data_IF_451780760227
#
_entry.id   IF_451780760227
#
_cell.length_a   1.000
_cell.length_b   1.000
_cell.length_c   1.000
_cell.angle_alpha   90.00
_cell.angle_beta   90.00
_cell.angle_gamma   90.00
#
_symmetry.space_group_name_H-M   'P 1'
#
loop_
_entity.id
_entity.type
_entity.pdbx_description
1 polymer ?
#
# COMPACT_ATOMS: atom_id res chain seq x y z
N UNK A 1 -33.88 -23.67 -35.00
CA UNK A 1 -32.51 -24.52 -34.34
C UNK A 1 -31.85 -24.14 -33.32
N UNK A 2 -31.77 -24.50 -32.11
CA UNK A 2 -31.11 -23.98 -31.33
C UNK A 2 -28.68 -24.69 -31.97
N UNK A 3 -28.58 -23.67 -32.75
CA UNK A 3 -26.77 -24.15 -32.90
C UNK A 3 -26.39 -24.58 -31.72
N UNK A 4 -25.36 -25.39 -31.22
CA UNK A 4 -24.62 -25.72 -30.05
C UNK A 4 -23.68 -24.69 -30.38
N UNK A 5 -23.52 -24.57 -29.53
CA UNK A 5 -21.83 -23.14 -28.88
C UNK A 5 -20.99 -23.57 -29.65
N UNK A 6 -20.21 -23.54 -30.79
CA UNK A 6 -19.44 -23.95 -31.21
C UNK A 6 -18.26 -22.91 -30.76
N UNK A 7 -17.45 -23.85 -29.95
CA UNK A 7 -15.79 -23.38 -29.46
C UNK A 7 -14.54 -23.20 -30.88
N UNK A 8 -14.83 -22.16 -30.83
CA UNK A 8 -13.27 -21.84 -31.66
C UNK A 8 -12.16 -22.64 -30.99
N UNK A 9 -11.11 -23.01 -31.79
CA UNK A 9 -9.69 -23.51 -31.59
C UNK A 9 -9.24 -22.29 -30.70
N UNK A 10 -9.33 -21.00 -31.20
CA UNK A 10 -8.56 -19.88 -30.56
C UNK A 10 -9.21 -19.51 -29.49
N UNK A 11 -10.62 -19.83 -28.81
CA UNK A 11 -11.17 -19.54 -27.58
C UNK A 11 -10.81 -20.51 -26.85
N UNK A 12 -10.20 -21.93 -27.23
CA UNK A 12 -9.95 -22.97 -26.41
C UNK A 12 -8.76 -22.81 -26.04
N UNK A 13 -7.41 -22.29 -27.02
CA UNK A 13 -6.30 -21.93 -26.78
C UNK A 13 -5.94 -20.76 -25.93
N UNK A 14 -6.86 -19.46 -26.31
CA UNK A 14 -7.34 -18.24 -25.14
C UNK A 14 -7.27 -18.96 -23.30
N UNK A 15 -8.73 -19.42 -23.44
CA UNK A 15 -8.66 -20.34 -21.85
C UNK A 15 -7.90 -20.86 -21.33
N UNK A 16 -7.12 -21.75 -22.08
CA UNK A 16 -6.18 -22.66 -21.50
C UNK A 16 -4.85 -22.26 -20.79
N UNK A 17 -4.45 -21.08 -22.25
CA UNK A 17 -3.23 -19.73 -21.49
C UNK A 17 -3.69 -19.18 -20.66
N UNK A 18 -5.12 -18.39 -20.53
CA UNK A 18 -5.52 -17.69 -19.13
C UNK A 18 -5.49 -18.38 -18.08
N UNK A 19 -6.36 -19.09 -18.20
CA UNK A 19 -6.53 -19.45 -16.56
C UNK A 19 -5.77 -20.04 -15.83
N UNK A 20 -5.04 -20.53 -16.27
CA UNK A 20 -3.90 -21.40 -14.93
C UNK A 20 -3.11 -19.95 -15.17
N UNK A 21 -2.50 -18.97 -15.33
CA UNK A 21 -2.35 -17.54 -15.66
C UNK A 21 -2.70 -16.67 -14.57
N UNK A 22 -4.34 -16.75 -14.67
CA UNK A 22 -5.25 -16.13 -13.56
C UNK A 22 -5.01 -16.59 -11.97
N UNK A 23 -4.83 -18.38 -11.97
CA UNK A 23 -4.80 -18.84 -11.05
C UNK A 23 -3.20 -18.57 -10.77
N UNK A 24 -2.13 -18.40 -11.09
CA UNK A 24 -1.13 -18.11 -10.88
C UNK A 24 -0.97 -17.02 -9.84
N UNK A 25 -1.54 -15.69 -10.68
CA UNK A 25 -1.74 -14.41 -10.40
C UNK A 25 -2.23 -14.18 -8.98
N UNK A 26 -3.81 -15.10 -8.83
CA UNK A 26 -4.52 -14.89 -8.04
C UNK A 26 -3.36 -15.58 -6.36
N UNK A 27 -2.89 -16.25 -6.65
CA UNK A 27 -1.85 -17.07 -5.80
C UNK A 27 -1.21 -15.57 -4.91
N UNK A 28 -0.66 -15.15 -6.19
CA UNK A 28 -0.04 -13.86 -5.87
C UNK A 28 -0.57 -13.05 -4.45
N UNK A 29 -1.90 -12.46 -4.54
CA UNK A 29 -2.56 -12.23 -3.99
C UNK A 29 -2.05 -12.47 -2.61
N UNK A 30 -2.11 -13.84 -1.95
CA UNK A 30 -1.89 -14.60 -0.90
C UNK A 30 -0.68 -14.37 -0.53
N UNK A 31 0.27 -14.76 -1.61
CA UNK A 31 1.76 -14.63 -1.33
C UNK A 31 2.96 -13.52 -1.00
N UNK A 32 2.17 -12.77 -2.14
CA UNK A 32 3.00 -11.40 -2.46
C UNK A 32 3.09 -10.70 -1.12
N UNK A 33 4.66 -10.43 -0.56
CA UNK A 33 4.95 -9.25 1.06
C UNK A 33 4.32 -7.92 0.52
N UNK A 34 4.55 -7.66 -0.62
CA UNK A 34 4.47 -6.01 -1.02
C UNK A 34 2.95 -5.60 -1.41
N UNK A 35 2.46 -5.01 -0.61
CA UNK A 35 0.68 -5.01 -1.26
C UNK A 35 0.56 -4.26 -2.58
N UNK A 36 1.55 -3.61 -3.69
CA UNK A 36 1.76 -2.88 -4.87
C UNK A 36 1.82 -4.20 -5.82
N UNK A 37 2.84 -5.60 -4.69
CA UNK A 37 2.14 -6.93 -6.24
C UNK A 37 1.18 -6.73 -6.10
N UNK A 38 0.51 -7.36 -5.00
CA UNK A 38 -0.83 -8.44 -4.77
C UNK A 38 -1.71 -7.31 -5.92
N UNK A 39 -2.03 -5.38 -5.55
CA UNK A 39 -2.46 -4.69 -6.34
C UNK A 39 -2.18 -5.44 -8.03
N UNK A 40 -1.08 -5.05 -8.53
CA UNK A 40 -0.32 -5.77 -9.72
C UNK A 40 -0.96 -7.18 -10.48
N UNK A 41 -1.12 -8.19 -9.10
CA UNK A 41 -1.72 -9.42 -9.61
C UNK A 41 -3.00 -9.69 -9.74
N UNK A 42 -3.91 -8.69 -9.25
CA UNK A 42 -5.34 -8.43 -8.99
C UNK A 42 -5.87 -8.21 -10.37
N UNK A 43 -5.20 -6.73 -10.51
CA UNK A 43 -4.98 -5.97 -12.23
C UNK A 43 -5.05 -7.30 -13.11
N UNK A 44 -3.99 -7.93 -13.53
CA UNK A 44 -3.72 -8.93 -14.33
C UNK A 44 -5.16 -9.78 -14.06
N UNK A 45 -5.66 -10.33 -13.20
CA UNK A 45 -7.00 -11.24 -13.31
C UNK A 45 -7.57 -10.42 -13.79
N UNK A 46 -8.09 -9.18 -13.95
CA UNK A 46 -8.72 -8.36 -14.03
C UNK A 46 -9.21 -8.36 -15.64
N UNK A 47 -7.84 -7.63 -15.54
CA UNK A 47 -8.01 -7.91 -17.46
C UNK A 47 -8.10 -8.98 -18.34
N UNK A 48 -7.46 -10.27 -17.43
CA UNK A 48 -7.88 -11.72 -17.91
C UNK A 48 -9.09 -11.85 -18.03
N UNK A 49 -9.85 -11.67 -16.92
CA UNK A 49 -11.59 -12.29 -17.30
C UNK A 49 -12.21 -11.07 -18.16
N UNK A 50 -11.67 -9.51 -18.54
CA UNK A 50 -12.38 -9.16 -19.75
C UNK A 50 -12.12 -9.96 -21.07
N UNK A 51 -10.98 -10.34 -21.18
CA UNK A 51 -10.70 -11.42 -22.50
C UNK A 51 -11.88 -12.91 -22.39
N UNK A 52 -12.22 -13.23 -20.95
CA UNK A 52 -12.89 -14.50 -21.63
C UNK A 52 -14.03 -14.12 -20.72
N UNK A 53 -14.95 -12.81 -20.66
CA UNK A 53 -15.79 -12.79 -21.20
C UNK A 53 -16.73 -12.41 -22.42
N UNK A 54 -15.12 -11.40 -23.08
CA UNK A 54 -15.05 -11.68 -24.51
C UNK A 54 -15.27 -12.69 -25.35
N UNK A 55 -14.65 -14.29 -25.06
CA UNK A 55 -14.42 -14.82 -25.27
C UNK A 55 -15.93 -15.78 -25.09
N UNK A 56 -16.69 -15.51 -24.29
CA UNK A 56 -18.05 -16.05 -23.84
C UNK A 56 -19.48 -14.85 -24.36
N UNK A 57 -18.80 -14.33 -25.13
CA UNK A 57 -19.81 -13.53 -25.96
C UNK A 57 -20.65 -12.54 -25.47
N UNK A 58 -19.96 -12.30 -24.61
CA UNK A 58 -20.07 -11.03 -23.26
C UNK A 58 -19.01 -9.79 -24.09
N UNK A 59 -18.89 -9.38 -24.84
CA UNK A 59 -18.41 -8.06 -24.90
C UNK A 59 -18.60 -6.93 -24.00
N UNK A 60 -19.49 -6.96 -23.84
CA UNK A 60 -19.76 -5.23 -23.02
C UNK A 60 -19.71 -5.52 -21.29
N UNK A 61 -19.79 -6.80 -21.38
CA UNK A 61 -19.07 -7.01 -19.65
C UNK A 61 -17.74 -6.67 -19.61
N UNK A 62 -17.09 -7.73 -20.51
CA UNK A 62 -15.55 -7.49 -20.92
C UNK A 62 -15.40 -5.78 -20.90
N UNK A 63 -15.58 -4.91 -21.75
CA UNK A 63 -15.30 -3.25 -21.76
C UNK A 63 -15.35 -3.37 -19.99
N UNK A 64 -16.89 -3.24 -19.65
CA UNK A 64 -17.08 -2.53 -18.36
C UNK A 64 -15.95 -3.35 -17.05
N UNK A 65 -15.82 -4.45 -17.55
CA UNK A 65 -14.77 -4.93 -16.61
C UNK A 65 -13.46 -3.96 -16.03
N UNK A 66 -12.99 -3.73 -17.51
CA UNK A 66 -11.66 -2.75 -17.32
C UNK A 66 -11.85 -1.21 -17.22
N UNK A 67 -12.77 -1.29 -17.63
CA UNK A 67 -13.32 0.21 -17.29
C UNK A 67 -13.28 0.68 -16.02
N UNK A 68 -14.31 -0.25 -15.45
CA UNK A 68 -15.13 0.00 -13.98
C UNK A 68 -14.41 -0.38 -12.65
N UNK A 69 -13.45 -1.94 -13.36
CA UNK A 69 -13.15 -2.76 -11.97
C UNK A 69 -11.61 -2.69 -12.39
N UNK A 70 -10.67 -2.42 -13.18
CA UNK A 70 -9.65 -2.13 -13.15
C UNK A 70 -8.88 -0.63 -13.83
N UNK A 71 -9.76 0.28 -14.23
CA UNK A 71 -9.69 1.53 -14.33
C UNK A 71 -10.11 2.51 -13.11
N UNK A 72 -11.29 2.16 -12.86
CA UNK A 72 -11.93 2.72 -11.38
C UNK A 72 -11.36 2.52 -10.05
N UNK A 73 -11.86 1.13 -10.26
CA UNK A 73 -12.01 0.64 -8.71
C UNK A 73 -10.77 0.41 -8.13
N UNK A 74 -9.43 -0.57 -9.33
CA UNK A 74 -8.17 -0.64 -8.68
C UNK A 74 -6.93 0.32 -8.97
N UNK A 75 -7.20 1.49 -9.31
CA UNK A 75 -6.62 2.83 -9.26
C UNK A 75 -6.79 3.39 -7.91
N UNK A 76 -7.84 3.65 -7.80
CA UNK A 76 -8.13 3.75 -6.10
C UNK A 76 -7.63 3.52 -5.10
N UNK A 77 -7.51 1.90 -5.14
CA UNK A 77 -7.37 0.48 -4.27
C UNK A 77 -5.41 0.99 -4.42
N UNK A 78 -4.93 0.89 -5.38
CA UNK A 78 -3.69 1.43 -5.43
C UNK A 78 -2.96 2.99 -4.94
N UNK A 79 -3.79 3.61 -5.32
CA UNK A 79 -3.59 4.89 -4.40
C UNK A 79 -3.73 4.97 -3.21
N UNK A 80 -4.65 4.37 -2.75
CA UNK A 80 -4.92 3.96 -1.02
C UNK A 80 -3.91 3.50 -0.51
N UNK A 81 -3.11 1.88 -0.73
CA UNK A 81 -2.03 1.07 -0.80
C UNK A 81 -1.08 2.27 -0.10
N UNK A 82 -0.99 3.33 -1.48
CA UNK A 82 0.04 3.88 -1.31
C UNK A 82 0.47 5.09 0.18
N UNK A 83 -1.07 5.48 -0.10
CA UNK A 83 -0.94 6.46 1.07
C UNK A 83 -1.05 6.04 2.01
N UNK A 84 -1.36 4.96 2.57
CA UNK A 84 -1.15 4.43 3.71
C UNK A 84 0.41 3.98 4.40
N UNK A 85 0.96 3.75 3.10
CA UNK A 85 1.96 3.41 3.30
C UNK A 85 2.62 1.96 4.01
N UNK A 86 2.59 1.48 2.89
CA UNK A 86 2.40 -0.27 3.36
C UNK A 86 4.28 -0.75 3.63
N UNK A 87 4.93 -0.11 4.42
CA UNK A 87 5.99 -0.65 5.18
C UNK A 87 5.98 -1.75 6.36
N UNK A 88 4.64 -2.05 6.38
CA UNK A 88 4.41 -3.40 7.59
C UNK A 88 5.59 -4.60 7.48
N UNK A 89 6.30 -4.19 8.29
CA UNK A 89 7.29 -5.30 8.76
C UNK A 89 6.77 -6.19 9.10
N UNK A 90 5.60 -7.34 8.22
CA UNK A 90 4.75 -8.43 8.85
C UNK A 90 5.58 -9.32 10.08
N UNK A 91 5.28 -8.98 11.39
CA UNK A 91 6.22 -9.70 12.33
C UNK A 91 5.14 -11.32 11.99
N UNK A 92 5.41 -12.12 11.58
CA UNK A 92 4.79 -13.50 11.92
C UNK A 92 4.82 -14.15 13.10
N UNK A 93 4.93 -13.31 13.86
CA UNK A 93 4.03 -13.41 14.79
C UNK A 93 3.06 -14.01 15.53
N UNK A 94 2.07 -15.13 15.09
CA UNK A 94 1.25 -15.85 15.23
C UNK A 94 0.29 -15.45 16.45
N UNK A 95 -0.61 -14.33 16.61
CA UNK A 95 -0.64 -13.91 18.05
C UNK A 95 -1.75 -14.78 18.29
N UNK A 96 -2.38 -15.79 17.78
CA UNK A 96 -3.19 -17.05 17.89
C UNK A 96 -3.07 -18.17 17.57
N UNK A 97 -1.95 -19.15 18.40
CA UNK A 97 -1.54 -20.38 18.31
C UNK A 97 -2.46 -21.39 17.47
N UNK A 98 -2.24 -21.50 16.16
CA UNK A 98 -2.76 -22.67 15.40
C UNK A 98 -4.00 -21.95 14.34
N UNK A 99 -3.91 -20.41 14.10
CA UNK A 99 -5.13 -19.75 13.08
C UNK A 99 -4.36 -20.27 11.99
N UNK A 100 -3.27 -20.03 11.29
CA UNK A 100 -2.51 -20.52 10.45
C UNK A 100 -3.06 -22.09 9.56
N UNK A 101 -3.35 -23.02 10.79
CA UNK A 101 -3.76 -24.38 10.23
C UNK A 101 -5.33 -24.36 10.24
N UNK A 102 -6.37 -23.99 10.85
CA UNK A 102 -7.39 -23.72 10.82
C UNK A 102 -7.76 -23.05 9.61
N UNK A 103 -7.13 -21.93 9.05
CA UNK A 103 -7.40 -20.95 7.80
C UNK A 103 -7.02 -22.30 6.78
N UNK A 104 -5.96 -22.70 6.79
CA UNK A 104 -5.72 -23.95 5.96
C UNK A 104 -6.93 -24.87 5.51
N UNK A 105 -6.65 -25.11 6.57
CA UNK A 105 -7.75 -26.71 6.59
C UNK A 105 -9.24 -26.39 6.02
N UNK A 106 -9.45 -24.94 6.74
CA UNK A 106 -11.12 -24.18 5.86
C UNK A 106 -11.12 -23.83 4.14
N UNK A 107 -9.79 -23.49 4.08
CA UNK A 107 -9.38 -23.05 2.35
C UNK A 107 -9.37 -24.60 1.75
N UNK A 108 -8.51 -25.61 2.20
CA UNK A 108 -8.66 -26.73 1.67
C UNK A 108 -10.32 -27.77 1.52
N UNK A 109 -10.79 -26.99 2.80
CA UNK A 109 -11.97 -28.01 3.03
C UNK A 109 -13.34 -27.32 1.54
N UNK A 110 -13.53 -25.99 1.71
CA UNK A 110 -14.09 -24.93 1.08
C UNK A 110 -13.38 -25.26 -0.54
N UNK A 111 -12.60 -25.27 -1.18
CA UNK A 111 -11.92 -25.90 -2.26
C UNK A 111 -11.81 -27.29 -2.39
N UNK A 112 -12.23 -28.19 -2.12
CA UNK A 112 -12.45 -29.52 -1.78
C UNK A 112 -14.34 -29.57 -2.31
N UNK A 113 -14.86 -29.14 -1.42
CA UNK A 113 -16.39 -28.67 -1.48
C UNK A 113 -17.28 -28.00 -3.10
N UNK A 114 -15.90 -26.75 -3.12
CA UNK A 114 -16.48 -26.32 -4.51
C UNK A 114 -16.21 -27.28 -6.03
N UNK A 115 -15.02 -27.81 -5.96
CA UNK A 115 -14.40 -29.05 -6.99
C UNK A 115 -15.15 -29.99 -6.65
N UNK A 116 -15.80 -30.51 -5.95
CA UNK A 116 -16.84 -31.88 -5.73
C UNK A 116 -18.49 -31.54 -6.28
N UNK A 117 -18.71 -30.07 -6.24
CA UNK A 117 -20.18 -29.50 -6.63
C UNK A 117 -19.97 -29.33 -8.19
N UNK A 118 -19.25 -29.07 -8.51
CA UNK A 118 -18.81 -28.73 -9.78
C UNK A 118 -18.61 -30.15 -10.52
N UNK A 119 -18.00 -31.10 -9.83
CA UNK A 119 -17.34 -32.16 -10.67
C UNK A 119 -18.78 -33.05 -10.85
N UNK A 120 -19.88 -32.85 -9.77
CA UNK A 120 -20.81 -33.41 -10.00
C UNK A 120 -22.09 -32.65 -10.51
N UNK A 121 -22.02 -31.30 -10.40
CA UNK A 121 -23.06 -31.08 -11.47
C UNK A 121 -23.57 -30.90 -12.67
N UNK A 122 -24.86 -31.58 -12.88
CA UNK A 122 -25.18 -31.73 -14.21
C UNK A 122 -25.51 -30.49 -14.80
N UNK A 123 -24.66 -30.10 -15.88
CA UNK A 123 -25.09 -28.49 -16.25
C UNK A 123 -26.06 -29.15 -17.81
N UNK A 124 -27.13 -28.20 -18.34
CA UNK A 124 -27.53 -28.55 -19.19
C UNK A 124 -26.66 -28.07 -20.61
N UNK A 125 -26.77 -28.46 -21.72
CA UNK A 125 -26.19 -28.23 -22.97
C UNK A 125 -25.94 -26.35 -23.33
N UNK A 126 -24.31 -25.98 -23.26
CA UNK A 126 -24.46 -25.05 -23.52
C UNK A 126 -24.67 -24.27 -24.43
N UNK A 127 -25.49 -23.49 -24.59
CA UNK A 127 -26.21 -22.61 -25.36
C UNK A 127 -25.76 -21.16 -25.30
N UNK A 128 -25.17 -20.68 -27.14
CA UNK A 128 -24.42 -19.29 -27.42
C UNK A 128 -25.46 -18.20 -26.87
N UNK A 129 -25.04 -17.27 -26.68
CA UNK A 129 -25.22 -16.06 -26.52
C UNK A 129 -25.48 -15.04 -28.18
N UNK A 130 -25.20 -15.43 -29.33
CA UNK A 130 -25.22 -14.99 -30.29
C UNK A 130 -26.78 -14.44 -30.88
N UNK A 131 -27.54 -15.33 -30.32
CA UNK A 131 -29.12 -14.80 -31.04
C UNK A 131 -29.50 -13.65 -30.20
N UNK A 132 -29.39 -13.87 -28.78
CA UNK A 132 -29.95 -12.57 -28.16
C UNK A 132 -29.23 -11.23 -28.48
N UNK A 133 -27.49 -11.60 -29.07
CA UNK A 133 -26.72 -10.42 -29.27
C UNK A 133 -27.27 -10.10 -30.67
N UNK A 134 -27.79 -10.11 -31.49
CA UNK A 134 -28.22 -9.95 -32.39
C UNK A 134 -28.44 -8.47 -32.44
N UNK A 135 -29.37 -7.19 -32.22
CA UNK A 135 -29.31 -6.20 -31.72
C UNK A 135 -27.96 -5.67 -31.27
N UNK A 136 -26.78 -6.50 -31.05
CA UNK A 136 -25.66 -5.75 -30.11
C UNK A 136 -25.88 -6.55 -28.83
N UNK A 137 -24.61 -6.69 -28.21
CA UNK A 137 -24.56 -7.20 -26.47
C UNK A 137 -25.28 -5.80 -26.00
N UNK A 138 -24.72 -4.78 -25.25
CA UNK A 138 -25.26 -4.00 -24.31
C UNK A 138 -26.66 -3.67 -24.59
N UNK A 139 -27.37 -3.44 -26.08
CA UNK A 139 -28.82 -3.40 -26.23
C UNK A 139 -29.54 -4.52 -25.57
N UNK A 140 -29.28 -5.87 -26.15
CA UNK A 140 -29.52 -7.31 -24.87
C UNK A 140 -29.60 -6.56 -23.33
N UNK A 141 -28.56 -6.38 -22.98
CA UNK A 141 -28.08 -6.07 -21.56
C UNK A 141 -29.26 -5.48 -21.67
N UNK A 142 -29.11 -3.86 -22.07
CA UNK A 142 -30.41 -2.84 -21.37
C UNK A 142 -31.51 -3.33 -21.17
N UNK A 143 -32.19 -4.08 -22.48
CA UNK A 143 -33.88 -4.31 -22.44
C UNK A 143 -33.94 -4.90 -20.99
N UNK A 144 -33.29 -5.97 -20.64
CA UNK A 144 -33.09 -6.54 -19.21
C UNK A 144 -33.42 -5.94 -18.19
N UNK A 145 -31.93 -4.69 -18.12
CA UNK A 145 -32.30 -3.61 -16.89
C UNK A 145 -33.23 -2.86 -16.66
N UNK A 146 -33.43 -2.70 -18.17
CA UNK A 146 -34.69 -1.20 -17.97
C UNK A 146 -36.09 -1.89 -18.01
N UNK A 147 -36.13 -3.12 -18.93
CA UNK A 147 -37.51 -3.87 -18.36
C UNK A 147 -37.76 -4.76 -16.77
N UNK A 148 -37.10 -5.83 -16.85
CA UNK A 148 -37.29 -6.90 -16.12
C UNK A 148 -36.62 -6.44 -14.91
N UNK A 149 -35.36 -5.83 -14.46
CA UNK A 149 -34.59 -5.29 -13.24
C UNK A 149 -34.41 -4.10 -12.94
N UNK A 150 -35.73 -3.49 -13.37
CA UNK A 150 -35.75 -1.93 -12.87
C UNK A 150 -35.69 -1.42 -11.69
N UNK A 151 -36.33 -2.20 -10.83
CA UNK A 151 -36.22 -2.28 -9.13
C UNK A 151 -34.93 -2.52 -9.02
N UNK A 152 -34.09 -3.48 -9.38
CA UNK A 152 -32.43 -3.65 -8.66
C UNK A 152 -31.81 -2.69 -9.21
N UNK A 153 -32.02 -2.28 -10.66
CA UNK A 153 -30.96 -1.31 -11.17
C UNK A 153 -31.35 0.35 -10.31
N UNK A 154 -32.74 0.78 -9.78
CA UNK A 154 -33.08 1.73 -8.85
C UNK A 154 -32.34 1.26 -7.21
N UNK A 155 -32.23 0.29 -6.86
CA UNK A 155 -32.14 -0.04 -6.07
C UNK A 155 -30.54 -0.17 -5.72
N UNK A 156 -29.45 -0.46 -6.74
CA UNK A 156 -28.46 0.19 -6.85
C UNK A 156 -27.73 1.48 -7.16
N UNK A 157 -28.45 2.51 -7.70
CA UNK A 157 -28.73 3.62 -7.72
C UNK A 157 -28.91 4.22 -6.19
N UNK A 158 -29.83 4.08 -5.40
CA UNK A 158 -30.33 4.37 -4.10
C UNK A 158 -28.38 3.96 -3.58
N UNK A 159 -28.14 2.74 -3.54
CA UNK A 159 -27.25 2.24 -3.19
C UNK A 159 -25.56 2.87 -3.55
N UNK A 160 -25.57 3.40 -4.44
CA UNK A 160 -24.56 4.12 -4.57
C UNK A 160 -24.54 6.15 -4.57
N UNK A 161 -25.81 6.18 -4.39
CA UNK A 161 -25.91 7.54 -3.54
C UNK A 161 -25.90 7.73 -2.54
N UNK A 162 -25.89 7.18 -1.10
CA UNK A 162 -25.52 6.43 -0.23
C UNK A 162 -24.26 6.19 0.55
N UNK A 163 -23.55 5.20 -0.25
CA UNK A 163 -22.30 5.23 -0.65
C UNK A 163 -21.80 6.40 -0.79
N UNK A 164 -21.50 7.55 -1.64
CA UNK A 164 -20.75 8.67 -2.22
C UNK A 164 -21.18 9.67 -0.40
N UNK A 165 -22.43 9.85 -0.04
CA UNK A 165 -22.85 10.17 1.05
C UNK A 165 -22.62 9.98 2.25
N UNK A 166 -21.67 8.68 2.54
CA UNK A 166 -21.41 8.04 3.55
C UNK A 166 -19.76 8.04 3.49
N UNK A 167 -19.62 8.10 2.13
CA UNK A 167 -17.44 8.51 1.97
C UNK A 167 -17.44 10.09 1.97
N UNK A 168 -18.61 11.02 2.05
CA UNK A 168 -18.20 11.90 2.22
C UNK A 168 -18.11 12.58 3.58
N UNK A 169 -19.75 12.26 4.03
CA UNK A 169 -19.49 11.93 5.70
C UNK A 169 -18.53 11.80 6.77
N UNK A 170 -17.66 10.29 5.82
CA UNK A 170 -16.76 9.46 7.09
C UNK A 170 -15.71 10.72 6.95
N UNK A 171 -15.46 11.95 5.74
CA UNK A 171 -14.00 12.29 5.06
C UNK A 171 -13.87 13.93 6.00
N UNK A 172 -15.29 13.98 6.35
CA UNK A 172 -15.70 15.50 7.06
C UNK A 172 -15.00 15.65 8.21
N UNK A 173 -13.99 16.19 8.39
CA UNK A 173 -13.34 16.92 9.13
C UNK A 173 -14.01 17.91 9.99
N UNK A 174 -14.74 18.15 10.69
CA UNK A 174 -15.59 18.68 11.72
C UNK A 174 -14.51 19.08 12.57
N UNK A 175 -14.03 20.69 12.40
CA UNK A 175 -12.90 20.88 13.72
C UNK A 175 -13.91 21.23 14.56
N UNK A 176 -13.80 20.87 15.72
CA UNK A 176 -14.74 20.63 16.96
C UNK A 176 -14.22 21.85 18.47
N UNK A 177 -13.42 22.86 17.34
CA UNK A 177 -12.70 23.63 18.58
C UNK A 177 -12.74 24.70 17.94
N UNK A 178 -12.61 26.13 18.21
CA UNK A 178 -12.37 27.44 17.86
C UNK A 178 -11.23 27.29 17.48
N UNK A 179 -10.63 27.72 15.97
CA UNK A 179 -9.01 28.04 15.62
C UNK A 179 -8.94 28.76 16.82
N UNK A 180 -7.59 28.19 17.49
CA UNK A 180 -6.79 29.06 18.20
C UNK A 180 -5.77 30.22 17.64
N UNK A 181 -6.59 31.60 18.27
CA UNK A 181 -5.59 32.39 17.44
C UNK A 181 -4.42 32.77 18.09
N UNK A 182 -3.37 33.51 17.27
CA UNK A 182 -2.37 34.33 18.16
C UNK A 182 -2.20 34.34 19.34
N UNK A 183 -3.36 35.27 19.64
CA UNK A 183 -3.43 35.78 21.42
C UNK A 183 -3.91 34.72 22.14
N UNK A 184 -4.57 33.76 22.17
CA UNK A 184 -5.30 32.56 22.44
C UNK A 184 -3.98 31.67 22.87
N UNK A 185 -3.47 31.67 22.23
CA UNK A 185 -2.00 30.58 21.94
C UNK A 185 -0.51 31.58 23.12
N UNK A 186 -1.03 32.73 23.15
CA UNK A 186 -0.05 33.66 23.85
C UNK A 186 -0.60 33.69 24.96
N UNK A 187 -1.33 33.68 25.37
CA UNK A 187 -2.17 33.80 26.72
C UNK A 187 -2.08 32.45 27.11
N UNK A 188 -1.99 31.36 26.88
CA UNK A 188 -1.69 30.07 27.55
C UNK A 188 -0.62 29.90 27.43
N UNK A 189 0.44 30.44 26.74
CA UNK A 189 1.96 30.19 27.09
C UNK A 189 2.30 31.18 28.48
N UNK A 190 1.97 32.07 28.11
CA UNK A 190 1.95 33.29 29.30
C UNK A 190 1.47 32.23 31.02
N UNK A 191 0.05 32.02 30.76
CA UNK A 191 -0.40 31.37 31.75
C UNK A 191 0.89 30.09 32.37
N UNK A 192 1.29 29.29 31.14
CA UNK A 192 2.16 28.08 31.61
C UNK A 192 3.40 28.72 32.29
N UNK A 193 4.01 30.02 31.60
CA UNK A 193 5.05 30.23 32.83
C UNK A 193 4.62 30.49 33.78
N UNK A 194 3.65 31.39 33.78
CA UNK A 194 3.39 32.08 35.39
C UNK A 194 3.17 31.00 36.55
N UNK A 195 2.34 29.58 36.07
CA UNK A 195 2.33 28.45 36.75
C UNK A 195 3.59 27.61 37.04
N UNK A 196 4.51 27.60 36.10
CA UNK A 196 5.53 26.99 36.10
C UNK A 196 5.60 25.82 35.70
N UNK A 197 4.55 25.03 34.71
CA UNK A 197 4.58 23.92 34.40
C UNK A 197 5.08 23.76 32.67
N UNK A 198 6.11 24.14 32.69
CA UNK A 198 6.85 23.71 31.68
C UNK A 198 7.11 24.39 30.43
N UNK A 199 7.15 25.90 30.52
CA UNK A 199 7.87 26.72 29.83
C UNK A 199 8.57 27.65 30.31
N UNK A 200 10.07 27.12 30.17
CA UNK A 200 10.95 28.31 31.20
C UNK A 200 11.22 29.71 30.78
N UNK A 201 10.67 29.72 28.82
CA UNK A 201 11.13 30.72 28.25
C UNK A 201 10.14 31.38 27.50
N UNK A 202 9.27 32.29 27.50
CA UNK A 202 8.19 33.14 27.23
C UNK A 202 8.41 32.86 25.27
N UNK A 203 9.53 33.25 25.18
CA UNK A 203 9.98 33.40 23.73
C UNK A 203 10.26 32.26 22.65
N UNK A 204 9.86 31.97 21.67
CA UNK A 204 9.58 30.42 20.68
C UNK A 204 11.46 30.39 20.92
N UNK A 205 11.81 29.24 21.43
CA UNK A 205 12.96 28.38 20.96
C UNK A 205 13.66 28.64 19.76
N UNK A 206 15.23 29.29 19.87
CA UNK A 206 15.41 29.35 18.33
C UNK A 206 15.55 27.66 17.86
N UNK A 207 15.60 27.70 16.35
CA UNK A 207 15.77 26.64 15.75
C UNK A 207 17.05 26.15 15.74
N UNK A 208 17.23 24.51 15.82
CA UNK A 208 18.43 23.71 16.05
C UNK A 208 19.27 24.57 15.01
N UNK A 209 20.65 24.49 15.54
CA UNK A 209 21.78 24.96 14.99
C UNK A 209 22.43 26.20 14.50
N UNK A 210 20.83 27.32 15.01
CA UNK A 210 21.12 28.44 15.21
C UNK A 210 22.49 29.28 16.05
N UNK A 211 23.11 30.07 15.41
CA UNK A 211 24.65 30.37 16.12
C UNK A 211 25.67 29.03 16.25
N UNK A 212 25.12 28.01 15.69
CA UNK A 212 26.44 26.81 15.40
C UNK A 212 27.02 26.78 14.55
N UNK A 213 28.18 26.58 14.23
CA UNK A 213 28.86 25.73 13.09
C UNK A 213 28.30 24.65 11.97
N UNK A 214 26.92 23.83 12.82
CA UNK A 214 26.27 22.92 11.86
C UNK A 214 24.89 23.65 11.84
N UNK A 215 23.99 23.59 10.87
CA UNK A 215 22.62 23.14 10.80
C UNK A 215 21.61 22.17 10.48
N UNK A 216 21.74 21.12 11.99
CA UNK A 216 21.32 20.14 11.70
C UNK A 216 20.00 20.35 12.84
N UNK A 217 18.95 18.87 12.80
CA UNK A 217 18.14 19.27 13.58
C UNK A 217 18.59 18.53 15.19
N UNK A 218 19.80 17.80 15.03
CA UNK A 218 20.13 17.35 16.07
C UNK A 218 21.32 18.21 16.63
N UNK A 219 21.88 18.96 16.25
CA UNK A 219 22.79 20.21 16.66
C UNK A 219 21.79 21.47 17.68
N UNK A 220 22.45 21.77 18.66
CA UNK A 220 21.65 22.75 19.84
C UNK A 220 21.96 23.83 19.24
N UNK A 221 21.11 24.87 19.35
CA UNK A 221 21.25 26.29 19.28
C UNK A 221 22.25 26.82 19.95
N UNK A 222 23.63 27.75 20.06
CA UNK A 222 23.81 28.63 21.05
C UNK A 222 23.14 29.66 21.57
N UNK A 223 23.59 30.22 22.54
CA UNK A 223 23.42 31.43 23.35
C UNK A 223 24.17 32.08 23.05
N UNK A 224 24.06 33.51 23.39
CA UNK A 224 25.08 34.67 22.69
C UNK A 224 26.81 34.06 24.14
N UNK A 225 26.66 33.08 24.94
CA UNK A 225 27.75 32.89 25.50
C UNK A 225 28.19 31.66 24.45
N UNK A 226 27.72 31.54 24.05
CA UNK A 226 28.31 29.81 23.11
C UNK A 226 27.66 28.86 24.24
N UNK A 227 26.89 28.56 24.97
CA UNK A 227 26.38 27.24 25.70
C UNK A 227 25.28 26.90 24.58
N UNK A 228 25.82 25.60 24.70
CA UNK A 228 24.42 24.93 24.49
C UNK A 228 22.89 25.08 24.75
N UNK A 229 21.86 25.35 23.76
CA UNK A 229 20.31 25.69 24.20
C UNK A 229 19.82 23.84 23.48
N UNK A 230 19.77 23.17 24.72
CA UNK A 230 19.52 21.61 24.72
C UNK A 230 17.91 21.94 23.77
N UNK A 231 17.25 22.49 24.74
CA UNK A 231 15.17 22.82 24.33
C UNK A 231 15.18 23.04 22.99
N UNK A 232 16.13 23.54 21.99
CA UNK A 232 15.84 23.62 20.81
C UNK A 232 16.09 23.03 19.95
N UNK A 233 16.62 21.18 20.43
CA UNK A 233 16.46 20.35 19.75
C UNK A 233 15.14 19.41 19.76
N UNK A 234 14.48 18.96 18.81
CA UNK A 234 13.37 18.56 18.76
C UNK A 234 13.12 17.33 20.23
N UNK A 235 12.12 16.95 20.78
CA UNK A 235 12.03 16.13 22.06
C UNK A 235 12.21 14.77 21.65
N UNK A 236 11.94 14.48 20.49
CA UNK A 236 12.00 12.64 19.86
C UNK A 236 13.42 12.65 19.53
N UNK A 237 14.30 13.81 19.18
CA UNK A 237 16.22 13.08 19.05
C UNK A 237 16.29 13.18 20.20
N UNK A 238 16.15 14.40 21.59
CA UNK A 238 16.80 13.92 22.89
C UNK A 238 16.41 12.81 23.78
N UNK A 239 15.19 12.54 23.78
CA UNK A 239 14.83 10.79 24.28
C UNK A 239 15.71 9.54 23.50
N UNK A 240 16.25 9.76 22.24
CA UNK A 240 17.00 8.92 21.89
C UNK A 240 18.31 9.07 22.14
N UNK A 241 18.86 9.87 22.88
CA UNK A 241 20.02 10.14 22.93
C UNK A 241 20.52 10.73 20.97
N UNK A 242 20.58 11.39 20.40
CA UNK A 242 20.97 11.01 19.51
C UNK A 242 21.30 12.72 18.87
N UNK A 243 21.12 13.33 20.22
CA UNK A 243 21.97 15.27 20.36
C UNK A 243 23.34 14.91 19.67
N UNK A 244 23.78 16.15 18.95
CA UNK A 244 25.49 16.35 19.01
C UNK A 244 25.87 17.29 20.00
N UNK A 245 26.80 17.50 20.54
CA UNK A 245 27.58 18.21 21.65
C UNK A 245 28.50 19.26 20.43
N UNK A 246 28.42 20.56 20.96
CA UNK A 246 29.53 21.80 19.65
C UNK A 246 30.81 20.74 19.49
N UNK A 247 31.53 20.29 20.90
CA UNK A 247 32.65 19.06 20.31
C UNK A 247 32.51 17.94 19.04
N UNK A 248 31.73 17.57 19.34
CA UNK A 248 31.20 16.72 18.12
C UNK A 248 30.79 16.87 16.78
N UNK A 249 30.10 18.60 17.00
CA UNK A 249 29.88 18.71 15.66
C UNK A 249 31.33 19.32 15.13
N UNK A 250 32.19 20.08 14.91
CA UNK A 250 33.27 20.94 15.16
C UNK A 250 34.22 19.62 14.40
N UNK A 251 34.54 18.86 15.21
CA UNK A 251 35.08 17.89 14.61
C UNK A 251 34.67 16.85 13.77
N UNK A 252 33.54 16.56 13.59
CA UNK A 252 32.32 15.78 12.35
C UNK A 252 32.17 16.84 11.09
N UNK A 253 32.18 18.14 11.28
CA UNK A 253 32.70 19.01 10.02
C UNK A 253 33.90 18.66 9.78
N UNK A 254 35.28 18.93 10.43
CA UNK A 254 36.41 18.71 10.04
C UNK A 254 36.54 17.23 8.88
N UNK A 255 36.19 16.18 9.76
CA UNK A 255 35.98 14.93 9.01
C UNK A 255 35.15 14.92 7.96
N UNK A 256 34.05 15.40 7.98
CA UNK A 256 33.75 15.87 5.96
C UNK A 256 34.04 16.60 5.43
N UNK A 257 34.44 17.81 6.07
CA UNK A 257 35.16 18.39 5.18
C UNK A 257 36.87 17.94 4.44
N UNK A 258 37.42 16.90 4.91
CA UNK A 258 38.09 15.64 4.63
C UNK A 258 37.75 14.58 3.69
N UNK A 259 36.63 14.17 3.68
CA UNK A 259 36.32 13.61 2.65
C UNK A 259 36.14 12.33 3.11
N UNK A 260 36.24 11.75 4.26
CA UNK A 260 36.01 9.99 4.42
C UNK A 260 34.96 9.99 5.34
N UNK A 261 34.12 11.20 5.78
CA UNK A 261 32.62 10.77 6.48
C UNK A 261 31.58 10.29 5.34
N UNK A 262 31.72 8.71 4.93
CA UNK A 262 30.78 8.21 4.31
C UNK A 262 30.29 7.05 5.79
N UNK A 263 29.41 7.26 6.47
CA UNK A 263 28.54 6.76 7.74
C UNK A 263 28.58 5.22 7.18
N UNK A 264 29.31 4.49 7.50
CA UNK A 264 28.55 2.88 7.19
C UNK A 264 27.84 2.50 8.25
N UNK A 265 26.39 2.65 8.13
CA UNK A 265 25.72 2.39 8.79
C UNK A 265 25.54 0.83 8.59
N UNK A 266 26.05 0.63 10.56
CA UNK A 266 26.12 -1.16 10.27
C UNK A 266 25.05 -1.91 10.67
N UNK A 267 24.60 -2.23 8.77
CA UNK A 267 23.06 -3.01 9.05
C UNK A 267 23.29 -4.29 9.58
N UNK A 268 23.24 -4.87 10.87
CA UNK A 268 23.48 -6.40 11.86
C UNK A 268 23.13 -7.80 10.43
N UNK A 269 24.21 -7.71 9.69
CA UNK A 269 24.03 -9.02 8.75
C UNK A 269 24.70 -8.90 7.43
N UNK A 270 25.55 -7.52 7.44
CA UNK A 270 26.54 -7.44 6.17
C UNK A 270 27.79 -7.60 6.82
N UNK A 271 28.75 -8.25 7.10
CA UNK A 271 30.04 -8.06 6.77
C UNK A 271 30.41 -8.44 5.57
N UNK A 272 31.41 -7.57 5.23
CA UNK A 272 32.23 -7.59 3.98
C UNK A 272 33.20 -8.72 4.32
N UNK A 273 33.49 -9.72 2.88
CA UNK A 273 34.19 -10.47 2.82
C UNK A 273 35.70 -10.52 3.50
N UNK A 274 36.46 -11.36 4.39
CA UNK A 274 37.68 -10.69 4.76
C UNK A 274 38.73 -11.06 3.82
N UNK A 275 39.51 -10.25 4.16
CA UNK A 275 41.08 -9.97 3.39
C UNK A 275 41.42 -11.87 3.32
N UNK A 276 41.92 -11.53 1.39
CA UNK A 276 42.12 -12.64 0.56
C UNK A 276 43.63 -13.09 1.59
N UNK A 277 43.73 -14.20 1.85
CA UNK A 277 44.71 -15.32 2.04
C UNK A 277 45.72 -14.25 1.40
N UNK A 278 47.21 -14.08 1.91
CA UNK A 278 48.82 -13.76 1.27
C UNK A 278 48.74 -15.44 0.15
N UNK A 279 49.15 -14.89 -1.06
CA UNK A 279 50.05 -15.71 -1.77
C UNK A 279 51.31 -16.37 -1.35
N UNK A 280 51.47 -17.64 -1.07
CA UNK A 280 53.28 -18.12 -1.05
C UNK A 280 54.23 -18.08 -1.57
N UNK A 281 55.01 -17.23 -1.25
CA UNK A 281 56.57 -16.77 -1.56
C UNK A 281 57.05 -18.28 -2.61
N UNK A 282 57.42 -18.11 -3.32
CA UNK A 282 58.01 -18.86 -4.36
C UNK A 282 59.38 -18.56 -4.18
N UNK A 283 60.41 -19.33 -3.65
CA UNK A 283 61.88 -19.06 -3.53
C UNK A 283 62.38 -19.29 -4.64
N UNK A 284 63.24 -18.87 -5.25
CA UNK A 284 63.88 -18.70 -5.83
C UNK A 284 64.71 -20.17 -5.72
N UNK A 285 65.41 -21.44 -6.20
CA UNK A 285 66.81 -21.98 -6.88
C UNK A 285 66.55 -23.33 -7.86
N UNK A 286 67.44 -22.80 -9.10
CA UNK A 286 68.36 -23.90 -9.98
C UNK A 286 67.31 -23.79 -11.60
#
# INVERSE_FOLDING_TARGET
>A
MSGALEISTGEAVLFWVLAPLMVIAALGLLFARKAVHAAISVVFVMVALAFLYTALEAPFLGVAQVVVYTGAVMTLFVFVLMLVGVDASDSVVETLQGQRWIAVLFGVGLASVLIGVIATATLPDAQGLAEVNTDGNPVGVARLIFGQFVFAFELVGALLITAALGAITLTHRERLGRKRDQRATLDLRMRAYGAGEGSKVLTPLPAPGVYATHNAADAPALDAQGRPIEESVPRVIRIRGQELTPEQIDSRVADIAAGPFVATIDVPGNEPPGPAAPEPEQGEQR
#
